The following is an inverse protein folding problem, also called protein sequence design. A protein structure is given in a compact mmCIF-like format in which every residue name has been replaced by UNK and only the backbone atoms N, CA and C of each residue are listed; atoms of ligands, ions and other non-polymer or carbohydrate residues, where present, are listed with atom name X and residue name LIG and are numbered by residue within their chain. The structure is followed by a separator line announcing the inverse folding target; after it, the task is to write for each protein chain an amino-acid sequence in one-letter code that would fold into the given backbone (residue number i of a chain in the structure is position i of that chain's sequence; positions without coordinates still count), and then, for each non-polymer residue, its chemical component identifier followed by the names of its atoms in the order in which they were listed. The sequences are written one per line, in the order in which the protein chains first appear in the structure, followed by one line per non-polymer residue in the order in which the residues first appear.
data_IF_012367919703
#
_entry.id   IF_012367919703
#
_cell.length_a   1.000
_cell.length_b   1.000
_cell.length_c   1.000
_cell.angle_alpha   90.00
_cell.angle_beta   90.00
_cell.angle_gamma   90.00
#
_symmetry.space_group_name_H-M   'P 1'
#
loop_
_entity.id
_entity.type
_entity.pdbx_description
1 polymer ?
#
# COMPACT_ATOMS: atom_id res chain seq x y z
N UNK A 1 2.88 4.24 7.39
CA UNK A 1 4.24 5.08 7.99
C UNK A 1 5.20 3.82 8.13
N UNK A 2 5.24 2.87 8.81
CA UNK A 2 5.90 1.54 9.05
C UNK A 2 7.06 1.52 7.79
N UNK A 3 6.12 1.00 7.04
CA UNK A 3 7.38 0.67 5.86
C UNK A 3 7.79 2.51 4.81
N UNK A 4 7.30 3.17 5.74
CA UNK A 4 7.64 4.82 4.77
C UNK A 4 9.48 4.89 5.54
N UNK A 5 9.35 4.41 6.93
CA UNK A 5 10.63 4.63 7.67
C UNK A 5 11.35 3.45 7.93
N UNK A 6 10.96 2.21 7.56
CA UNK A 6 12.07 0.82 7.10
C UNK A 6 12.58 1.50 5.69
N UNK A 7 11.84 1.85 4.88
CA UNK A 7 12.23 2.24 3.19
C UNK A 7 13.49 3.71 3.54
N UNK A 8 13.25 4.41 4.29
CA UNK A 8 13.92 5.50 4.51
C UNK A 8 15.23 5.15 5.12
N UNK A 9 15.08 4.21 6.21
CA UNK A 9 16.05 3.69 6.94
C UNK A 9 17.34 2.62 5.91
N UNK A 10 16.62 1.91 5.00
CA UNK A 10 17.54 1.31 4.09
C UNK A 10 18.21 1.85 2.89
N UNK A 11 17.52 3.16 2.46
CA UNK A 11 18.16 3.94 1.17
C UNK A 11 18.53 5.47 1.75
N UNK A 12 18.49 5.58 2.98
CA UNK A 12 19.15 6.85 3.43
C UNK A 12 18.84 7.81 2.50
N UNK A 13 17.49 7.79 2.38
CA UNK A 13 16.43 8.35 2.22
C UNK A 13 15.60 9.94 3.33
N UNK A 14 14.96 10.65 3.27
CA UNK A 14 14.25 11.12 4.17
C UNK A 14 12.76 11.01 3.49
N UNK A 15 11.58 10.98 4.88
CA UNK A 15 10.50 10.40 4.61
C UNK A 15 9.48 11.44 5.17
N UNK A 16 8.30 11.98 4.34
CA UNK A 16 7.65 12.76 4.40
C UNK A 16 6.01 12.23 4.93
N UNK A 17 5.04 13.17 5.28
CA UNK A 17 3.10 12.62 5.36
C UNK A 17 3.12 13.80 4.31
N UNK A 18 1.63 13.16 3.96
CA UNK A 18 1.03 14.13 2.86
C UNK A 18 1.04 15.58 3.59
N UNK A 19 1.05 15.46 4.41
CA UNK A 19 0.47 16.90 5.33
C UNK A 19 1.81 17.95 5.39
N UNK A 20 3.11 17.13 5.26
CA UNK A 20 4.12 18.00 5.60
C UNK A 20 4.90 18.44 4.11
N UNK A 21 4.64 17.23 3.68
CA UNK A 21 5.41 17.09 2.01
C UNK A 21 5.03 18.56 1.32
N UNK A 22 4.21 19.43 1.18
CA UNK A 22 4.15 20.76 0.36
C UNK A 22 4.98 21.68 1.28
N UNK A 23 5.66 21.71 2.53
CA UNK A 23 6.60 22.94 3.56
C UNK A 23 7.59 21.92 3.16
N UNK A 24 7.90 20.88 3.04
CA UNK A 24 9.31 20.24 2.89
C UNK A 24 9.87 19.98 1.80
N UNK A 25 9.33 19.61 1.08
CA UNK A 25 9.54 18.78 -0.39
C UNK A 25 8.80 19.82 -2.07
N UNK A 26 9.74 20.21 -2.61
CA UNK A 26 10.19 21.31 -3.39
C UNK A 26 9.14 20.79 -4.66
N UNK A 27 8.35 21.62 -5.43
CA UNK A 27 7.02 20.58 -6.32
C UNK A 27 8.23 20.42 -7.01
N UNK A 28 8.08 19.27 -7.61
CA UNK A 28 8.49 18.76 -9.14
C UNK A 28 9.60 18.00 -8.71
N UNK A 29 9.82 17.89 -6.98
CA UNK A 29 10.96 16.37 -7.01
C UNK A 29 10.58 15.24 -6.73
N UNK A 30 11.72 14.22 -7.17
CA UNK A 30 11.92 12.81 -7.46
C UNK A 30 11.14 12.22 -5.93
N UNK A 31 9.98 11.95 -6.42
CA UNK A 31 9.50 10.76 -4.75
C UNK A 31 9.05 9.52 -5.68
N UNK A 32 9.21 9.04 -4.11
CA UNK A 32 8.85 7.22 -4.04
C UNK A 32 7.44 7.36 -3.47
N UNK A 33 6.50 7.28 -3.76
CA UNK A 33 5.04 7.45 -3.26
C UNK A 33 4.77 6.48 -2.09
N UNK A 34 4.34 6.42 -1.61
CA UNK A 34 3.99 4.79 -0.47
C UNK A 34 2.51 5.59 0.14
N UNK A 35 1.67 4.77 -0.37
CA UNK A 35 -0.01 5.13 0.14
C UNK A 35 -1.22 3.35 0.61
N UNK A 36 -1.73 3.80 0.83
CA UNK A 36 -2.35 2.52 1.40
C UNK A 36 -3.34 2.70 0.15
N UNK A 37 -4.07 1.02 -0.45
CA UNK A 37 -4.97 0.94 -1.10
C UNK A 37 -6.16 0.52 -0.31
N UNK A 38 -7.35 1.10 -0.83
CA UNK A 38 -8.80 1.03 -0.73
C UNK A 38 -9.26 0.84 -1.84
N UNK A 39 -10.63 -0.52 -1.65
CA UNK A 39 -10.89 -0.50 -3.21
C UNK A 39 -10.10 0.08 -4.44
N UNK A 40 -8.94 -0.93 -4.28
CA UNK A 40 -7.65 -0.69 -5.44
C UNK A 40 -7.50 0.61 -5.71
N UNK A 41 -7.88 1.67 -5.19
CA UNK A 41 -7.28 3.05 -5.78
C UNK A 41 -6.20 3.89 -4.33
N UNK A 42 -5.31 3.80 -4.07
CA UNK A 42 -4.28 4.41 -3.44
C UNK A 42 -4.24 5.73 -3.01
N UNK A 43 -4.47 5.71 -1.97
CA UNK A 43 -5.12 6.84 -0.65
C UNK A 43 -4.14 8.22 -1.64
N UNK A 44 -4.43 9.11 -1.72
CA UNK A 44 -3.62 10.24 -1.74
C UNK A 44 -2.92 10.73 -2.74
N UNK A 45 -2.52 9.30 -4.08
CA UNK A 45 -1.43 9.30 -5.06
C UNK A 45 -1.97 10.67 -6.33
N UNK A 46 -3.08 10.89 -6.10
CA UNK A 46 -3.67 11.62 -7.37
C UNK A 46 -3.57 13.30 -6.79
N UNK A 47 -3.32 13.53 -5.87
CA UNK A 47 -3.09 14.91 -5.26
C UNK A 47 -1.30 14.84 -5.41
N UNK A 48 -0.71 13.91 -5.34
CA UNK A 48 0.73 14.02 -5.17
C UNK A 48 1.52 13.65 -6.66
N UNK A 49 0.77 12.89 -7.15
CA UNK A 49 1.13 12.98 -8.75
C UNK A 49 0.79 14.38 -9.59
N UNK A 50 0.44 15.47 -9.73
CA UNK A 50 0.27 16.97 -10.02
C UNK A 50 1.26 17.77 -9.64
N UNK A 51 1.90 17.48 -8.80
CA UNK A 51 2.90 18.69 -7.58
C UNK A 51 4.44 17.68 -7.38
N UNK A 52 4.24 16.68 -8.13
CA UNK A 52 6.04 15.77 -8.14
C UNK A 52 6.16 14.69 -8.99
N UNK A 53 7.23 14.35 -9.17
CA UNK A 53 7.70 13.56 -10.37
C UNK A 53 7.95 12.10 -9.36
N UNK A 54 6.45 11.72 -9.36
CA UNK A 54 6.73 9.68 -8.78
C UNK A 54 7.29 9.07 -9.60
N UNK A 55 8.56 8.78 -8.79
CA UNK A 55 9.50 7.36 -9.65
C UNK A 55 8.98 6.10 -9.24
N UNK A 56 8.31 5.71 -8.10
CA UNK A 56 7.79 4.41 -8.00
C UNK A 56 6.49 5.18 -7.32
N UNK A 57 5.40 3.86 -6.90
CA UNK A 57 4.49 3.97 -6.13
C UNK A 57 4.62 2.58 -5.31
N UNK A 58 4.69 2.29 -4.33
CA UNK A 58 4.37 1.50 -3.32
C UNK A 58 3.00 1.27 -2.80
N UNK A 59 2.05 0.37 -3.19
CA UNK A 59 0.72 0.49 -2.84
C UNK A 59 0.96 -0.20 -1.38
N UNK A 60 -0.05 0.06 -0.26
CA UNK A 60 0.07 -1.34 0.83
C UNK A 60 -1.04 -1.76 1.26
N UNK A 61 -1.75 -2.84 1.26
CA UNK A 61 -3.05 -3.57 1.44
C UNK A 61 -2.83 -4.81 1.92
N UNK A 62 -3.74 -5.09 2.45
CA UNK A 62 -3.95 -6.68 2.75
C UNK A 62 -3.78 -7.73 2.20
N UNK A 63 -3.33 -7.49 0.90
CA UNK A 63 -3.36 -9.32 -0.17
C UNK A 63 -1.64 -9.16 0.08
N UNK A 64 -1.44 -10.54 -0.35
CA UNK A 64 0.00 -10.81 -0.73
C UNK A 64 0.72 -9.32 -1.18
N UNK A 65 2.28 -9.20 -0.98
CA UNK A 65 2.78 -8.97 -1.32
C UNK A 65 3.10 -8.99 -2.95
N UNK A 66 3.17 -8.38 -3.86
CA UNK A 66 3.39 -8.51 -5.41
C UNK A 66 1.71 -9.01 -5.83
N UNK A 67 0.75 -9.05 -5.10
CA UNK A 67 -0.70 -9.33 -5.72
C UNK A 67 -1.08 -7.42 -6.29
N UNK A 68 -2.09 -8.37 -7.02
CA UNK A 68 -3.34 -6.89 -7.00
C UNK A 68 -2.22 -5.70 -8.32
N UNK A 69 -0.98 -6.04 -8.82
CA UNK A 69 -0.59 -4.73 -9.56
C UNK A 69 -1.40 -3.85 -10.51
N UNK A 70 -1.87 -5.21 -10.95
CA UNK A 70 -2.94 -4.56 -12.70
C UNK A 70 -3.81 -3.90 -12.57
N UNK A 71 -4.70 -4.12 -11.05
CA UNK A 71 -5.90 -3.62 -10.99
C UNK A 71 -5.35 -2.26 -10.23
N UNK A 72 -4.69 -1.99 -8.99
CA UNK A 72 -3.84 -0.81 -8.33
C UNK A 72 -3.74 0.39 -10.09
N UNK A 73 -2.64 -0.78 -10.97
CA UNK A 73 -2.18 0.43 -11.62
C UNK A 73 -3.72 1.37 -12.60
N UNK A 74 -4.56 0.28 -12.94
CA UNK A 74 -5.88 0.12 -13.74
C UNK A 74 -7.04 1.51 -13.21
N UNK A 75 -6.96 0.89 -11.82
CA UNK A 75 -7.75 1.79 -10.83
C UNK A 75 -7.22 3.24 -10.46
N UNK A 76 -5.96 3.40 -10.64
CA UNK A 76 -5.21 4.34 -10.58
C UNK A 76 -4.91 5.55 -11.37
N UNK A 77 -4.82 5.06 -12.70
CA UNK A 77 -4.32 5.17 -14.20
C UNK A 77 -2.75 5.47 -13.39
N UNK A 78 -2.21 4.84 -13.79
CA UNK A 78 -0.66 4.74 -13.09
C UNK A 78 -0.05 4.16 -14.60
N UNK A 79 0.73 5.34 -15.29
CA UNK A 79 1.33 5.27 -16.47
C UNK A 79 2.31 3.81 -16.36
N UNK A 80 2.39 3.05 -17.66
CA UNK A 80 3.16 1.79 -17.15
C UNK A 80 4.99 1.97 -16.73
N UNK A 81 4.95 3.33 -17.32
CA UNK A 81 6.71 3.78 -16.80
C UNK A 81 7.01 3.81 -15.38
N UNK A 82 5.96 4.18 -14.58
CA UNK A 82 5.89 4.00 -13.21
C UNK A 82 5.66 2.36 -12.98
N UNK A 83 7.16 2.33 -12.08
CA UNK A 83 6.57 0.61 -11.16
C UNK A 83 5.69 0.76 -9.98
N UNK A 84 5.33 0.12 -9.61
CA UNK A 84 4.12 -0.29 -8.58
C UNK A 84 4.54 -1.60 -7.96
N UNK A 85 4.72 -1.26 -6.60
CA UNK A 85 4.95 -2.56 -5.78
C UNK A 85 4.23 -2.66 -4.78
N UNK A 86 3.35 -3.80 -5.11
CA UNK A 86 2.41 -3.57 -3.74
C UNK A 86 2.88 -4.78 -2.50
N UNK A 87 2.93 -4.15 -1.07
CA UNK A 87 3.18 -4.69 -0.14
C UNK A 87 2.05 -5.19 0.63
N UNK A 88 2.08 -6.42 1.76
CA UNK A 88 1.10 -6.74 2.40
C UNK A 88 1.11 -5.92 4.04
N UNK A 89 0.25 -5.09 4.19
CA UNK A 89 0.51 -4.49 5.59
C UNK A 89 -0.43 -4.76 6.15
N UNK A 90 -0.66 -4.36 7.21
CA UNK A 90 -2.35 -4.61 8.10
C UNK A 90 -3.01 -3.99 8.77
N UNK A 91 -3.62 -3.72 9.56
CA UNK A 91 -4.59 -2.92 10.16
C UNK A 91 -5.65 -2.79 11.69
N UNK A 92 -5.42 -1.98 12.21
CA UNK A 92 -6.02 -2.38 13.94
C UNK A 92 -7.06 -1.88 13.64
N UNK A 93 -8.05 -3.55 13.81
CA UNK A 93 -9.71 -2.77 13.74
C UNK A 93 -10.16 -2.46 14.91
N UNK A 94 -9.09 -2.47 16.07
CA UNK A 94 -9.70 -1.48 17.23
C UNK A 94 -9.60 0.24 17.10
N UNK A 95 -8.33 0.55 16.49
CA UNK A 95 -8.21 2.14 16.21
C UNK A 95 -8.98 2.24 14.87
N UNK A 96 -9.75 1.72 14.35
CA UNK A 96 -10.50 2.40 13.03
C UNK A 96 -11.82 3.26 13.85
N UNK A 97 -12.17 4.02 13.18
CA UNK A 97 -12.88 5.15 13.38
C UNK A 97 -13.73 5.56 12.56
N UNK A 98 -14.86 6.10 12.75
CA UNK A 98 -15.57 6.78 11.88
C UNK A 98 -15.91 6.08 10.68
N UNK A 99 -16.00 6.74 9.36
CA UNK A 99 -16.15 6.13 7.70
C UNK A 99 -15.60 4.45 7.76
N UNK A 100 -14.45 4.98 8.27
CA UNK A 100 -13.33 3.46 8.08
C UNK A 100 -13.67 2.51 8.89
N UNK A 101 -14.21 2.20 9.71
CA UNK A 101 -15.26 1.25 10.77
C UNK A 101 -16.26 0.82 9.82
N UNK A 102 -17.59 1.92 9.11
CA UNK A 102 -18.35 0.95 8.48
C UNK A 102 -17.74 0.50 7.27
N UNK A 103 -16.79 1.46 6.59
CA UNK A 103 -16.46 0.40 5.18
C UNK A 103 -15.87 -1.20 5.46
N UNK A 104 -15.19 -0.84 6.56
CA UNK A 104 -14.61 -2.38 7.04
C UNK A 104 -15.73 -3.16 7.61
N UNK A 105 -16.66 -2.48 8.19
CA UNK A 105 -17.72 -3.84 8.85
C UNK A 105 -18.73 -4.13 7.65
N UNK A 106 -18.47 -3.50 6.16
CA UNK A 106 -20.01 -3.79 5.02
C UNK A 106 -18.82 -4.92 4.36
N UNK A 107 -17.51 -4.38 4.17
CA UNK A 107 -16.35 -5.64 3.38
C UNK A 107 -16.51 -6.94 4.65
N UNK A 108 -16.45 -6.82 5.33
CA UNK A 108 -16.18 -8.33 6.26
C UNK A 108 -17.60 -9.17 6.20
N UNK A 109 -19.06 -7.98 5.86
CA UNK A 109 -20.48 -8.75 5.82
C UNK A 109 -20.80 -9.05 4.75
N UNK A 110 -20.05 -8.80 3.55
CA UNK A 110 -20.03 -8.74 2.01
C UNK A 110 -19.13 -9.85 1.59
N UNK A 111 -17.37 -9.49 1.56
CA UNK A 111 -16.41 -10.00 0.79
C UNK A 111 -15.94 -11.42 1.72
N UNK A 112 -16.33 -10.78 3.23
CA UNK A 112 -15.40 -11.78 4.36
C UNK A 112 -16.75 -13.34 4.65
N UNK A 113 -18.06 -13.16 4.43
CA UNK A 113 -18.67 -13.67 3.92
C UNK A 113 -18.71 -14.75 2.98
N UNK A 114 -18.58 -14.39 1.90
CA UNK A 114 -18.00 -14.90 0.19
C UNK A 114 -17.01 -15.63 0.77
N UNK A 115 -15.85 -15.14 1.12
CA UNK A 115 -14.57 -16.33 1.54
C UNK A 115 -14.30 -16.78 2.32
N UNK A 116 -15.43 -16.74 3.46
CA UNK A 116 -15.86 -17.73 4.86
C UNK A 116 -16.48 -18.81 4.26
N UNK A 117 -17.37 -18.74 2.93
CA UNK A 117 -18.06 -19.78 2.68
C UNK A 117 -17.35 -20.53 1.78
N UNK A 118 -16.27 -19.99 0.78
CA UNK A 118 -15.53 -20.83 0.27
C UNK A 118 -15.24 -22.01 0.94
N UNK A 119 -14.88 -23.59 0.22
CA UNK A 119 -14.86 -24.68 0.66
C UNK A 119 -13.27 -24.83 0.74
N UNK A 120 -12.31 -24.14 -0.68
CA UNK A 120 -11.57 -24.89 -1.17
C UNK A 120 -10.27 -23.16 -1.19
N UNK A 121 -10.18 -22.67 0.21
CA UNK A 121 -9.65 -21.44 0.12
C UNK A 121 -8.16 -21.81 0.24
N UNK A 122 -7.66 -20.54 -0.65
CA UNK A 122 -5.81 -20.93 -0.14
C UNK A 122 -5.92 -20.22 0.61
N UNK A 123 -4.24 -20.41 1.35
CA UNK A 123 -3.45 -19.64 2.29
C UNK A 123 -3.59 -18.46 2.37
N UNK A 124 -3.39 -17.45 1.63
CA UNK A 124 -3.50 -16.24 0.41
C UNK A 124 -5.07 -15.27 1.18
N UNK A 125 -5.49 -16.22 0.82
CA UNK A 125 -7.53 -15.91 1.11
C UNK A 125 -7.75 -16.35 2.70
N UNK A 126 -7.50 -17.33 3.27
CA UNK A 126 -7.44 -17.56 4.57
C UNK A 126 -6.61 -16.33 5.76
N UNK A 127 -5.90 -16.11 5.40
CA UNK A 127 -4.83 -14.54 5.70
C UNK A 127 -5.63 -13.62 5.68
N UNK A 128 -6.65 -13.50 4.44
CA UNK A 128 -6.82 -12.09 3.99
C UNK A 128 -8.42 -12.03 5.11
N UNK A 129 -8.52 -13.54 4.88
CA UNK A 129 -10.15 -13.74 6.00
C UNK A 129 -9.82 -13.51 7.36
N UNK A 130 -8.99 -14.03 8.06
CA UNK A 130 -8.25 -13.79 9.09
C UNK A 130 -7.45 -11.98 10.00
N UNK A 131 -7.26 -11.62 8.94
CA UNK A 131 -6.90 -10.26 8.65
C UNK A 131 -8.24 -8.82 8.59
N UNK A 132 -9.24 -9.52 8.13
CA UNK A 132 -10.53 -8.60 7.72
C UNK A 132 -10.93 -8.74 9.02
N UNK A 133 -11.43 -10.04 9.59
CA UNK A 133 -12.22 -10.45 10.83
C UNK A 133 -10.84 -9.99 12.24
N UNK A 134 -10.26 -9.88 12.22
CA UNK A 134 -8.87 -9.72 13.47
C UNK A 134 -8.06 -9.03 13.30
N UNK A 135 -7.63 -8.38 12.22
CA UNK A 135 -6.64 -7.46 12.20
C UNK A 135 -5.55 -8.00 11.96
N UNK A 136 -4.64 -7.43 12.18
CA UNK A 136 -3.31 -8.36 11.72
C UNK A 136 -2.19 -7.13 11.70
N UNK A 137 -0.80 -7.61 11.39
CA UNK A 137 0.39 -6.79 11.19
C UNK A 137 1.46 -7.76 10.69
N UNK A 138 1.05 -7.48 9.27
CA UNK A 138 1.85 -8.40 8.37
C UNK A 138 3.08 -7.47 7.80
N UNK A 139 3.65 -6.39 7.84
CA UNK A 139 4.43 -5.38 7.79
C UNK A 139 5.91 -6.01 8.04
N UNK A 140 6.61 -6.57 7.52
CA UNK A 140 8.02 -7.16 7.24
C UNK A 140 9.01 -6.66 6.08
N UNK A 141 10.07 -6.18 6.42
CA UNK A 141 11.23 -5.79 5.69
C UNK A 141 11.26 -6.45 4.75
N UNK A 142 11.45 -8.13 4.47
CA UNK A 142 11.27 -9.10 3.56
C UNK A 142 10.30 -8.30 1.82
N UNK A 143 9.35 -7.82 2.70
CA UNK A 143 8.29 -7.41 1.40
C UNK A 143 9.35 -6.14 0.48
N UNK A 144 10.00 -5.56 1.12
CA UNK A 144 11.10 -3.85 0.52
C UNK A 144 11.76 -5.01 -0.38
N UNK A 145 11.96 -5.95 -0.14
CA UNK A 145 12.94 -6.65 -1.64
C UNK A 145 13.12 -6.30 -2.65
N UNK A 146 12.09 -6.43 -3.22
CA UNK A 146 11.75 -6.09 -4.89
C UNK A 146 12.05 -4.76 -5.38
N UNK A 147 11.89 -3.54 -4.10
CA UNK A 147 11.87 -2.19 -4.06
C UNK A 147 13.16 -1.75 -4.01
N UNK A 148 14.30 -2.02 -3.24
CA UNK A 148 15.66 -2.44 -2.88
C UNK A 148 16.09 -2.34 -3.99
N UNK A 149 16.11 -3.46 -4.61
CA UNK A 149 16.71 -3.96 -5.98
C UNK A 149 16.19 -3.17 -7.29
N UNK A 150 14.91 -2.82 -7.37
CA UNK A 150 14.91 -1.61 -8.24
C UNK A 150 15.49 -0.67 -8.00
N UNK A 151 15.35 0.08 -7.02
CA UNK A 151 16.53 1.51 -6.49
C UNK A 151 17.54 1.29 -7.06
N UNK A 152 18.65 0.23 -6.29
CA UNK A 152 19.83 -0.02 -6.37
C UNK A 152 20.16 -0.06 -8.03
N UNK A 153 19.34 -0.79 -8.67
CA UNK A 153 19.80 -0.60 -10.51
C UNK A 153 20.03 0.77 -10.73
N UNK A 154 19.40 1.20 -10.39
CA UNK A 154 19.01 3.35 -10.80
C UNK A 154 19.97 3.76 -10.68
N UNK A 155 21.03 3.40 -9.06
CA UNK A 155 22.18 4.08 -9.08
C UNK A 155 23.62 3.87 -9.95
N UNK A 156 23.15 3.15 -10.95
CA UNK A 156 24.07 2.48 -12.09
C UNK A 156 24.51 3.73 -13.46
#
# INVERSE_FOLDING_TARGET
KEYAKLLSDKLSLPYYSLDEIEYKVKPGSKIIYLGWIMASRVKGYKKVVKDYDVRAVCAVGMGATGTQVKEVRTKNKIPSSIPIFTLQGGFDVKKLHGIYKIMITIMVKTAGKGLANKQDRTQEEDQMLEMMLHGGKYVDEKNLKVILDWYGKRGE
#
